data_IF_563234641603
#
_entry.id   IF_563234641603
#
_cell.length_a   1.000
_cell.length_b   1.000
_cell.length_c   1.000
_cell.angle_alpha   90.00
_cell.angle_beta   90.00
_cell.angle_gamma   90.00
#
_symmetry.space_group_name_H-M   'P 1'
#
loop_
_entity.id
_entity.type
_entity.pdbx_description
1 polymer ?
#
# COMPACT_ATOMS: atom_id res chain seq x y z
N UNK A 1 -14.68 -11.27 -8.04
CA UNK A 1 -13.05 -11.33 -7.43
C UNK A 1 -12.44 -12.48 -8.22
N UNK A 2 -11.17 -11.27 -8.82
CA UNK A 2 -10.24 -11.24 -9.62
C UNK A 2 -9.07 -11.86 -8.95
N UNK A 3 -9.11 -12.89 -8.20
CA UNK A 3 -7.80 -13.51 -7.30
C UNK A 3 -6.75 -14.01 -8.09
N UNK A 4 -5.88 -13.56 -8.44
CA UNK A 4 -4.66 -14.20 -8.98
C UNK A 4 -4.03 -14.96 -8.57
N UNK A 5 -4.49 -16.61 -8.66
CA UNK A 5 -3.65 -17.46 -8.53
C UNK A 5 -1.84 -17.44 -9.16
N UNK A 6 -1.13 -16.84 -7.72
CA UNK A 6 -0.19 -16.70 -8.16
C UNK A 6 0.78 -18.14 -8.43
N UNK A 7 1.55 -18.68 -9.35
CA UNK A 7 2.15 -20.37 -9.19
C UNK A 7 3.30 -20.26 -8.90
N UNK A 8 4.02 -19.04 -8.68
CA UNK A 8 5.13 -18.45 -8.38
C UNK A 8 5.64 -18.11 -7.06
N UNK A 9 6.27 -18.34 -6.30
CA UNK A 9 6.77 -17.68 -5.08
C UNK A 9 7.06 -15.92 -5.50
N UNK A 10 6.06 -15.33 -4.86
CA UNK A 10 6.11 -13.72 -4.64
C UNK A 10 7.31 -13.21 -3.83
N UNK A 11 8.18 -13.02 -4.65
CA UNK A 11 9.68 -12.16 -4.56
C UNK A 11 8.70 -11.08 -3.46
N UNK A 12 8.82 -11.58 -1.87
CA UNK A 12 8.52 -10.59 -1.08
C UNK A 12 9.62 -8.77 -0.57
N UNK A 13 9.72 -8.09 -0.57
CA UNK A 13 11.07 -7.51 -0.09
C UNK A 13 10.12 -6.49 0.75
N UNK A 14 11.15 -5.58 2.04
CA UNK A 14 10.63 -4.68 2.51
C UNK A 14 11.73 -3.63 2.31
N UNK A 15 10.84 -2.69 1.61
CA UNK A 15 11.47 -1.04 1.01
C UNK A 15 11.13 0.45 2.48
N UNK A 16 12.36 0.26 2.71
CA UNK A 16 12.16 1.82 3.53
C UNK A 16 11.39 2.97 2.71
N UNK A 17 10.77 3.35 3.85
CA UNK A 17 9.59 4.03 3.29
C UNK A 17 9.34 5.18 4.76
N UNK A 18 9.63 6.45 4.69
CA UNK A 18 9.08 7.03 5.70
C UNK A 18 9.77 6.94 7.11
N UNK A 19 11.16 6.39 7.60
CA UNK A 19 11.90 5.57 8.23
C UNK A 19 10.96 4.16 9.19
N UNK A 20 10.33 4.05 8.48
CA UNK A 20 9.03 2.50 8.44
C UNK A 20 9.60 1.81 7.32
N UNK A 21 8.54 0.30 7.22
CA UNK A 21 8.91 -0.35 5.69
C UNK A 21 7.69 -0.44 5.42
N UNK A 22 7.66 -0.49 4.48
CA UNK A 22 6.42 -1.06 3.37
C UNK A 22 6.58 -2.45 2.48
N UNK A 23 6.12 -3.37 3.16
CA UNK A 23 5.69 -4.63 2.53
C UNK A 23 5.53 -4.49 0.99
N UNK A 24 6.41 -5.11 -0.15
CA UNK A 24 6.04 -4.94 -1.72
C UNK A 24 6.45 -6.56 -2.21
N UNK A 25 5.45 -6.69 -3.36
CA UNK A 25 5.35 -8.30 -3.74
C UNK A 25 5.71 -8.02 -5.58
N UNK A 26 7.05 -8.57 -5.85
CA UNK A 26 6.73 -8.80 -7.85
C UNK A 26 6.25 -9.77 -8.35
N UNK A 27 5.37 -8.90 -8.99
CA UNK A 27 4.14 -10.14 -9.70
C UNK A 27 4.18 -9.90 -11.33
N UNK A 28 4.26 -10.51 -12.31
CA UNK A 28 4.34 -10.64 -13.43
C UNK A 28 5.40 -9.27 -13.94
N UNK A 29 6.33 -9.44 -13.46
CA UNK A 29 6.79 -7.77 -13.41
C UNK A 29 6.52 -6.29 -13.07
N UNK A 30 5.17 -6.76 -12.32
CA UNK A 30 4.52 -5.13 -11.68
C UNK A 30 4.99 -5.42 -9.76
N UNK A 31 5.23 -4.56 -9.57
CA UNK A 31 5.56 -4.16 -8.11
C UNK A 31 4.47 -3.77 -7.81
N UNK A 32 3.84 -4.59 -6.29
CA UNK A 32 2.83 -4.20 -5.61
C UNK A 32 3.01 -4.02 -4.62
N UNK A 33 2.68 -3.21 -3.78
CA UNK A 33 2.90 -2.51 -2.59
C UNK A 33 1.40 -3.11 -1.35
N UNK A 34 1.67 -3.68 -0.44
CA UNK A 34 0.53 -4.22 0.88
C UNK A 34 0.08 -3.05 1.56
N UNK A 35 -1.18 -3.22 0.92
CA UNK A 35 -1.86 -1.58 1.47
C UNK A 35 -1.80 -1.22 3.13
N UNK A 36 -2.39 -2.22 3.99
CA UNK A 36 -2.34 -2.37 5.34
C UNK A 36 -1.08 -1.42 6.32
N UNK A 37 -0.28 -2.46 6.06
CA UNK A 37 1.32 -1.62 6.51
C UNK A 37 1.24 -0.71 6.44
N UNK A 38 0.63 0.01 5.34
CA UNK A 38 1.07 1.47 5.14
C UNK A 38 0.13 2.09 5.77
N UNK A 39 -1.33 2.08 5.44
CA UNK A 39 -2.44 2.67 6.55
C UNK A 39 -1.99 2.25 7.84
N UNK A 40 -1.48 1.78 8.70
CA UNK A 40 -1.19 1.32 10.31
C UNK A 40 0.04 2.10 10.46
N UNK A 41 0.86 2.66 9.89
CA UNK A 41 1.90 3.20 9.78
C UNK A 41 1.72 4.52 9.97
N UNK A 42 0.70 5.48 8.55
CA UNK A 42 0.57 6.75 8.82
C UNK A 42 -0.30 6.71 9.91
N UNK A 43 -1.11 5.77 10.59
CA UNK A 43 -2.22 5.73 11.79
C UNK A 43 -4.03 6.00 11.30
N UNK A 44 -4.08 5.82 10.19
CA UNK A 44 -5.25 5.76 9.14
C UNK A 44 -6.18 4.85 9.36
N UNK A 45 -7.16 4.83 9.78
CA UNK A 45 -8.26 3.50 9.62
C UNK A 45 -7.92 2.57 8.50
N UNK A 46 -7.64 1.45 8.83
CA UNK A 46 -7.26 0.65 7.97
C UNK A 46 -9.66 0.29 6.60
N UNK A 47 -10.39 0.22 7.91
CA UNK A 47 -11.46 -0.26 7.64
C UNK A 47 -12.05 0.57 6.64
N UNK A 48 -11.63 1.84 6.67
CA UNK A 48 -12.40 3.14 5.74
C UNK A 48 -11.41 3.70 4.48
N UNK A 49 -9.91 3.20 4.67
CA UNK A 49 -8.97 3.27 3.87
C UNK A 49 -9.49 1.57 2.59
N UNK A 50 -9.61 0.44 3.33
CA UNK A 50 -9.60 -0.59 2.19
C UNK A 50 -11.25 -0.48 1.42
N UNK A 51 -12.54 0.47 2.11
CA UNK A 51 -13.78 0.20 1.46
C UNK A 51 -13.69 1.96 0.43
N UNK A 52 -12.46 2.68 0.63
CA UNK A 52 -12.30 3.70 -0.59
C UNK A 52 -11.42 2.82 -1.70
N UNK A 53 -10.47 2.10 -1.41
CA UNK A 53 -9.27 1.09 -2.22
C UNK A 53 -10.74 0.31 -3.19
N UNK A 54 -11.37 -0.43 -2.41
CA UNK A 54 -12.64 -1.26 -3.30
C UNK A 54 -13.46 -0.73 -4.06
N UNK A 55 -14.12 0.30 -3.45
CA UNK A 55 -14.79 1.13 -4.40
C UNK A 55 -14.58 1.72 -5.69
N UNK A 56 -12.83 2.17 -5.43
CA UNK A 56 -12.17 2.87 -6.38
C UNK A 56 -11.51 1.77 -7.49
N UNK A 57 -11.66 0.34 -7.09
CA UNK A 57 -10.71 -0.61 -7.30
C UNK A 57 -10.16 -0.71 -8.67
N UNK A 58 -10.78 -0.04 -9.71
CA UNK A 58 -10.39 -0.43 -11.25
C UNK A 58 -9.49 1.03 -11.26
N UNK A 59 -9.27 1.72 -10.73
CA UNK A 59 -8.60 3.19 -10.73
C UNK A 59 -7.06 2.44 -9.95
N UNK A 60 -7.36 2.24 -8.84
CA UNK A 60 -5.89 1.78 -8.49
C UNK A 60 -5.53 0.35 -8.50
N UNK A 61 -6.18 -0.48 -9.23
CA UNK A 61 -5.99 -1.90 -9.68
C UNK A 61 -5.75 -2.91 -8.44
N UNK A 62 -6.86 -2.67 -7.47
CA UNK A 62 -7.05 -3.09 -6.11
C UNK A 62 -7.06 -5.01 -6.33
N UNK A 63 -6.36 -5.53 -5.56
CA UNK A 63 -5.88 -6.64 -5.36
C UNK A 63 -5.35 -7.80 -4.09
N UNK A 64 -6.57 -8.75 -4.11
CA UNK A 64 -5.74 -9.32 -3.08
C UNK A 64 -4.62 -10.14 -3.57
N UNK A 65 -3.64 -10.35 -2.89
CA UNK A 65 -2.42 -11.14 -3.23
C UNK A 65 -1.94 -11.72 -1.95
N UNK A 66 -1.57 -13.24 -2.08
CA UNK A 66 -0.83 -14.00 -1.37
C UNK A 66 0.77 -13.71 -1.12
N UNK A 67 0.82 -13.29 0.23
CA UNK A 67 2.44 -12.50 0.13
C UNK A 67 3.00 -13.44 1.41
N UNK A 68 4.37 -13.63 1.31
CA UNK A 68 5.01 -13.82 2.80
C UNK A 68 5.16 -13.00 3.47
N UNK A 69 4.55 -12.91 4.53
CA UNK A 69 4.75 -11.75 5.78
C UNK A 69 6.42 -12.04 6.55
N UNK A 70 6.59 -11.38 7.19
CA UNK A 70 8.10 -11.64 8.24
C UNK A 70 8.37 -12.80 9.09
N UNK A 71 7.24 -13.51 8.80
CA UNK A 71 6.82 -14.38 9.88
C UNK A 71 7.07 -15.64 9.22
N UNK A 72 7.09 -16.00 8.28
CA UNK A 72 7.48 -17.20 6.94
C UNK A 72 5.93 -17.76 6.68
N UNK A 73 4.47 -16.32 7.12
CA UNK A 73 3.46 -17.02 6.85
C UNK A 73 2.54 -16.33 6.10
N UNK A 74 2.34 -17.53 4.97
CA UNK A 74 0.74 -16.71 3.79
C UNK A 74 0.25 -16.33 4.53
N UNK A 75 -0.26 -14.83 4.04
CA UNK A 75 -1.61 -14.06 4.04
C UNK A 75 -2.12 -13.65 2.74
N UNK A 76 -2.94 -13.49 2.71
CA UNK A 76 -3.75 -12.57 1.53
C UNK A 76 -4.06 -11.31 1.88
N UNK A 77 -3.29 -10.13 1.40
CA UNK A 77 -2.64 -9.28 1.73
C UNK A 77 -3.66 -8.48 0.55
N UNK A 78 -4.65 -7.28 0.80
CA UNK A 78 -4.87 -5.87 -0.11
C UNK A 78 -4.02 -5.52 -0.74
N UNK A 79 -3.77 -5.27 -2.19
CA UNK A 79 -2.73 -4.50 -2.57
C UNK A 79 -2.80 -3.73 -3.61
N UNK A 80 -2.04 -3.11 -4.02
CA UNK A 80 -2.28 -2.05 -5.68
C UNK A 80 -0.92 -1.60 -5.88
N UNK A 81 -0.73 -1.65 -7.13
CA UNK A 81 0.50 -1.87 -7.97
C UNK A 81 1.14 -0.55 -7.53
N UNK A 82 2.70 -0.29 -7.22
CA UNK A 82 3.36 0.63 -5.98
C UNK A 82 3.15 1.91 -6.89
N UNK A 83 3.32 2.11 -8.13
CA UNK A 83 3.15 3.09 -8.91
C UNK A 83 1.47 3.54 -9.41
N UNK A 84 0.84 3.06 -7.86
CA UNK A 84 -0.36 4.02 -7.72
C UNK A 84 -0.41 4.22 -6.17
N UNK A 85 0.45 4.40 -5.36
CA UNK A 85 0.58 4.44 -4.47
C UNK A 85 0.45 6.15 -4.27
N UNK A 86 1.26 7.03 -4.78
CA UNK A 86 1.26 8.27 -4.74
C UNK A 86 -0.68 8.51 -4.92
N UNK A 87 -1.49 8.03 -6.05
CA UNK A 87 -2.30 8.71 -6.44
C UNK A 87 -3.42 8.41 -5.69
N UNK A 88 -2.87 7.48 -4.37
CA UNK A 88 -4.05 6.49 -3.48
C UNK A 88 -3.24 8.07 -2.35
N UNK A 89 -2.09 8.14 -1.49
CA UNK A 89 -1.53 9.17 -1.08
C UNK A 89 -2.33 10.28 -0.98
N UNK A 90 -2.26 10.99 -2.09
CA UNK A 90 -2.96 12.21 -2.85
C UNK A 90 -4.20 12.46 -2.70
N UNK A 91 -4.88 11.36 -2.79
CA UNK A 91 -6.66 11.17 -2.64
C UNK A 91 -6.96 11.33 -1.06
N UNK A 92 -6.08 11.67 -0.24
CA UNK A 92 -6.34 11.44 1.39
C UNK A 92 -5.79 13.44 1.67
N UNK A 93 -6.81 14.15 2.36
CA UNK A 93 -6.69 15.13 2.39
C UNK A 93 -5.96 15.71 3.91
N UNK A 94 -5.07 16.06 3.79
CA UNK A 94 -4.33 16.55 5.82
C UNK A 94 -5.14 17.06 6.52
N UNK A 95 -6.20 18.06 5.71
CA UNK A 95 -7.11 19.07 6.71
C UNK A 95 -8.04 18.35 7.28
N UNK A 96 -8.63 16.79 6.75
CA UNK A 96 -9.49 15.92 6.53
C UNK A 96 -9.51 14.45 7.94
N UNK A 97 -8.18 14.97 8.42
CA UNK A 97 -7.42 13.75 9.13
C UNK A 97 -7.41 14.21 10.95
N UNK A 98 -7.39 13.62 11.55
CA UNK A 98 -6.75 13.70 12.82
C UNK A 98 -5.41 14.61 12.99
N UNK A 99 -5.20 15.51 13.71
CA UNK A 99 -4.14 16.02 13.84
C UNK A 99 -2.93 15.59 14.64
N UNK A 100 -2.88 14.68 14.69
CA UNK A 100 -1.79 13.93 15.49
C UNK A 100 -1.42 13.08 14.23
N UNK A 101 -1.68 12.80 13.33
CA UNK A 101 -1.30 12.06 11.71
C UNK A 101 -1.27 12.54 10.77
N UNK A 102 -1.64 14.40 10.98
CA UNK A 102 -1.28 15.52 9.55
C UNK A 102 0.36 15.44 9.20
N UNK A 103 0.71 15.69 9.58
CA UNK A 103 2.53 15.55 9.62
C UNK A 103 3.12 14.48 8.87
N UNK A 104 2.53 13.16 9.56
CA UNK A 104 3.04 12.17 8.79
C UNK A 104 2.59 11.53 7.59
N UNK A 105 1.41 12.15 7.24
CA UNK A 105 0.37 12.10 6.33
C UNK A 105 1.30 12.82 5.22
N UNK A 106 1.78 14.55 5.26
CA UNK A 106 2.50 14.77 4.47
C UNK A 106 3.59 14.06 4.52
N UNK A 107 4.63 13.66 5.14
CA UNK A 107 5.57 13.14 5.03
C UNK A 107 5.77 11.95 3.71
N UNK A 108 4.55 11.15 4.21
CA UNK A 108 4.41 10.00 3.33
C UNK A 108 3.95 10.50 1.74
N UNK A 109 3.39 11.69 1.76
CA UNK A 109 3.16 12.27 0.40
C UNK A 109 4.32 13.05 -0.08
N UNK A 110 5.20 13.61 0.24
CA UNK A 110 6.53 14.17 -0.08
C UNK A 110 7.72 13.49 -0.23
N UNK A 111 7.46 12.40 0.43
CA UNK A 111 8.62 10.93 -0.21
C UNK A 111 8.13 10.54 -1.24
N UNK A 112 7.09 10.50 -1.73
CA UNK A 112 6.25 9.82 -3.16
C UNK A 112 6.63 10.96 -4.30
N UNK A 113 7.12 12.10 -4.01
CA UNK A 113 7.43 12.42 -4.70
C UNK A 113 9.02 12.64 -5.17
N UNK A 114 10.03 12.35 -4.22
CA UNK A 114 11.58 12.03 -4.13
C UNK A 114 11.77 10.71 -5.17
N UNK A 115 10.84 9.39 -5.37
CA UNK A 115 10.82 9.05 -6.36
C UNK A 115 11.10 9.10 -7.79
N UNK A 116 10.67 10.60 -8.31
CA UNK A 116 10.76 10.77 -9.79
C UNK A 116 11.55 11.63 -10.39
N UNK A 117 12.55 11.72 -9.09
CA UNK A 117 13.53 13.01 -9.25
C UNK A 117 14.85 12.11 -9.36
#
# INVERSE_FOLDING_TARGET
MNSIAILEAVNTSYVPFNGQHVLTAMVAGVAYVAMKPVVDNIGLSWSSQVQKLLKMKDKFNYVDIDMVAGDMKKRLMGCIPLKKLNGWLFSINPEKVRADIRDKLIKYQEECFTVLY
#
